data_IF_726126064522
#
_entry.id   IF_726126064522
#
_cell.length_a   1.000
_cell.length_b   1.000
_cell.length_c   1.000
_cell.angle_alpha   90.00
_cell.angle_beta   90.00
_cell.angle_gamma   90.00
#
_symmetry.space_group_name_H-M   'P 1'
#
loop_
_entity.id
_entity.type
_entity.pdbx_description
1 polymer ?
#
# COMPACT_ATOMS: atom_id res chain seq x y z
N UNK A 1 -31.02 -8.50 2.61
CA UNK A 1 -31.00 -6.77 2.63
C UNK A 1 -30.50 -6.29 3.63
N UNK A 2 -30.54 -6.71 4.80
CA UNK A 2 -30.60 -6.36 6.08
C UNK A 2 -28.52 -6.47 6.19
N UNK A 3 -28.04 -6.93 6.07
CA UNK A 3 -26.24 -7.06 5.59
C UNK A 3 -26.03 -6.02 5.38
N UNK A 4 -26.42 -5.85 4.07
CA UNK A 4 -25.83 -4.85 2.97
C UNK A 4 -26.17 -3.11 3.30
N UNK A 5 -27.00 -2.74 4.31
CA UNK A 5 -27.13 -1.77 5.02
C UNK A 5 -26.17 -1.43 6.42
N UNK A 6 -26.04 -2.43 6.68
CA UNK A 6 -25.21 -2.63 7.94
C UNK A 6 -23.74 -1.94 7.63
N UNK A 7 -23.24 -3.02 6.45
CA UNK A 7 -21.78 -2.99 6.02
C UNK A 7 -21.96 -1.67 4.86
N UNK A 8 -22.84 -0.66 4.40
CA UNK A 8 -23.11 0.02 3.67
C UNK A 8 -21.74 1.04 3.60
N UNK A 9 -21.40 1.72 4.61
CA UNK A 9 -19.90 2.49 4.72
C UNK A 9 -18.76 1.89 4.43
N UNK A 10 -18.57 0.63 5.10
CA UNK A 10 -17.10 -0.38 4.68
C UNK A 10 -17.50 -1.16 3.15
N UNK A 11 -18.61 -1.08 2.31
CA UNK A 11 -18.32 -1.49 1.11
C UNK A 11 -18.15 -0.42 0.14
N UNK A 12 -18.31 0.72 0.66
CA UNK A 12 -17.83 2.29 -0.25
C UNK A 12 -16.98 2.76 0.19
N UNK A 13 -15.96 2.24 1.25
CA UNK A 13 -14.93 2.44 1.38
C UNK A 13 -14.11 1.24 0.68
N UNK A 14 -14.55 0.33 1.11
CA UNK A 14 -13.32 -0.86 0.36
C UNK A 14 -13.44 -0.79 -1.45
N UNK A 15 -14.47 -0.73 -1.82
CA UNK A 15 -14.57 -0.72 -3.15
C UNK A 15 -13.72 0.42 -3.69
N UNK A 16 -13.87 1.95 -3.55
CA UNK A 16 -12.89 3.05 -3.60
C UNK A 16 -11.65 2.86 -3.72
N UNK A 17 -11.11 2.46 -2.47
CA UNK A 17 -9.96 1.97 -1.72
C UNK A 17 -8.98 0.66 -2.55
N UNK A 18 -10.21 -0.49 -3.12
CA UNK A 18 -9.54 -1.28 -4.16
C UNK A 18 -9.18 -1.12 -5.43
N UNK A 19 -9.98 0.42 -6.06
CA UNK A 19 -9.94 0.60 -7.44
C UNK A 19 -8.57 1.38 -6.88
N UNK A 20 -8.86 2.57 -5.98
CA UNK A 20 -7.31 2.78 -6.48
C UNK A 20 -6.00 2.04 -5.97
N UNK A 21 -6.09 1.28 -4.98
CA UNK A 21 -4.79 0.17 -4.94
C UNK A 21 -4.80 -0.16 -6.29
N UNK A 22 -5.59 -0.75 -7.19
CA UNK A 22 -5.48 -1.08 -8.33
C UNK A 22 -4.53 -0.13 -9.32
N UNK A 23 -4.74 1.16 -9.48
CA UNK A 23 -4.77 2.34 -10.13
C UNK A 23 -2.94 2.64 -9.82
N UNK A 24 -2.78 2.38 -8.44
CA UNK A 24 -1.50 2.44 -7.81
C UNK A 24 -0.35 0.92 -8.22
N UNK A 25 -1.08 0.31 -8.32
CA UNK A 25 -0.45 -0.89 -8.41
C UNK A 25 0.21 -1.18 -9.74
N UNK A 26 -0.88 -0.81 -10.72
CA UNK A 26 -0.69 -0.60 -12.28
C UNK A 26 0.45 0.87 -12.05
N UNK A 27 0.60 1.77 -11.80
CA UNK A 27 1.45 2.81 -11.83
C UNK A 27 3.03 2.30 -11.67
N UNK A 28 3.23 1.50 -10.53
CA UNK A 28 4.29 0.93 -9.61
C UNK A 28 4.50 -0.11 -11.11
N UNK A 29 4.25 -1.18 -11.54
CA UNK A 29 4.62 -1.91 -12.81
C UNK A 29 4.49 -1.17 -13.78
N UNK A 30 4.01 -0.41 -14.20
CA UNK A 30 4.11 0.34 -15.76
C UNK A 30 5.56 1.16 -15.35
N UNK A 31 6.33 1.77 -14.31
CA UNK A 31 7.43 2.29 -13.52
C UNK A 31 8.33 1.30 -13.55
N UNK A 32 8.10 -0.01 -13.15
CA UNK A 32 9.29 -1.09 -13.23
C UNK A 32 9.68 -1.67 -14.43
N UNK A 33 8.70 -1.62 -15.63
CA UNK A 33 8.89 -2.10 -17.47
C UNK A 33 9.20 -0.52 -17.70
N UNK A 34 9.17 0.35 -17.52
CA UNK A 34 9.44 1.58 -17.97
C UNK A 34 10.75 2.11 -17.75
N UNK A 35 11.73 1.57 -15.86
CA UNK A 35 12.69 1.91 -16.09
C UNK A 35 13.36 0.85 -16.60
N UNK A 36 13.19 -0.79 -16.53
CA UNK A 36 13.90 -1.58 -17.30
C UNK A 36 14.20 -1.27 -19.01
N UNK A 37 13.42 -1.07 -19.76
CA UNK A 37 13.51 -0.10 -20.88
C UNK A 37 14.15 0.95 -21.05
N UNK A 38 14.29 1.34 -20.21
CA UNK A 38 15.59 3.09 -20.23
C UNK A 38 16.81 2.75 -19.44
N UNK A 39 17.04 2.11 -18.54
CA UNK A 39 17.98 1.72 -18.15
C UNK A 39 19.30 0.47 -18.49
N UNK A 40 17.90 -0.55 -19.31
CA UNK A 40 18.47 -1.76 -19.28
C UNK A 40 19.52 -3.24 -18.17
N UNK A 41 18.84 -2.26 -16.73
CA UNK A 41 19.71 -2.40 -15.99
C UNK A 41 18.34 -3.34 -14.66
N UNK A 42 18.68 -4.72 -14.76
CA UNK A 42 17.58 -5.31 -13.65
C UNK A 42 17.74 -4.81 -12.22
N UNK A 43 18.98 -4.67 -11.93
CA UNK A 43 19.48 -4.18 -10.38
C UNK A 43 18.88 -2.80 -10.25
N UNK A 44 18.85 -1.69 -11.12
CA UNK A 44 18.44 -0.39 -11.02
C UNK A 44 16.39 -0.80 -10.78
N UNK A 45 16.16 -1.60 -11.81
CA UNK A 45 14.80 -2.02 -11.01
C UNK A 45 14.85 -2.43 -9.33
N UNK A 46 15.43 -3.40 -9.48
CA UNK A 46 15.50 -4.05 -8.02
C UNK A 46 15.28 -3.03 -6.83
N UNK A 47 16.56 -2.15 -7.21
CA UNK A 47 16.61 -1.00 -6.11
C UNK A 47 15.52 0.04 -5.66
N UNK A 48 14.52 -0.06 -7.38
CA UNK A 48 13.23 0.39 -6.54
C UNK A 48 12.39 0.39 -5.85
N UNK A 49 12.25 -1.36 -5.81
CA UNK A 49 11.43 -1.96 -5.11
C UNK A 49 12.30 -1.80 -3.62
N UNK A 50 13.07 -2.20 -3.07
CA UNK A 50 13.90 -1.66 -2.19
C UNK A 50 13.89 -0.55 -1.35
N UNK A 51 14.08 0.92 -1.95
CA UNK A 51 13.82 2.45 -1.87
C UNK A 51 12.31 2.23 -1.50
N UNK A 52 11.07 1.41 -1.89
CA UNK A 52 10.17 1.29 -1.47
C UNK A 52 10.03 0.97 -0.10
N UNK A 53 10.22 -0.92 0.34
CA UNK A 53 10.17 -1.15 1.19
C UNK A 53 11.10 -1.06 2.32
N UNK A 54 12.60 -0.53 2.01
CA UNK A 54 12.95 -0.23 3.30
C UNK A 54 12.57 0.52 4.24
N UNK A 55 12.02 1.77 3.64
CA UNK A 55 11.66 2.93 4.32
C UNK A 55 10.33 3.00 5.21
N UNK A 56 9.44 1.97 4.62
CA UNK A 56 8.44 1.15 4.79
C UNK A 56 8.41 0.46 6.33
N UNK A 57 9.57 -0.62 5.81
CA UNK A 57 10.19 -1.51 7.18
C UNK A 57 10.35 -0.76 8.55
N UNK A 58 11.41 0.07 7.82
CA UNK A 58 12.07 0.86 9.31
C UNK A 58 10.98 1.99 10.14
N UNK A 59 10.01 2.69 9.23
CA UNK A 59 8.88 3.35 9.50
C UNK A 59 7.56 2.44 10.22
N UNK A 60 7.43 1.01 10.21
CA UNK A 60 6.62 0.36 10.72
C UNK A 60 6.76 -0.15 11.93
N UNK A 61 8.01 0.17 12.68
CA UNK A 61 8.25 0.40 14.44
C UNK A 61 7.47 1.52 14.85
N UNK A 62 7.02 2.41 13.99
CA UNK A 62 6.30 3.80 14.63
C UNK A 62 5.27 3.77 14.42
N UNK A 63 4.96 3.05 13.32
CA UNK A 63 3.32 3.21 12.63
C UNK A 63 1.85 3.02 13.27
N UNK A 64 2.46 1.77 14.05
CA UNK A 64 0.92 1.43 15.08
C UNK A 64 1.01 2.49 16.29
N UNK A 65 1.91 2.92 16.77
CA UNK A 65 2.00 3.90 17.57
C UNK A 65 1.23 5.17 17.41
N UNK A 66 1.72 5.65 16.01
CA UNK A 66 1.52 6.70 15.38
C UNK A 66 -0.18 6.66 14.73
N UNK A 67 -0.70 5.60 14.80
CA UNK A 67 -1.71 4.81 14.07
C UNK A 67 -2.94 5.01 14.92
N UNK A 68 -2.49 4.76 16.33
CA UNK A 68 -3.23 4.54 17.42
C UNK A 68 -3.45 5.97 18.13
N UNK A 69 -3.25 6.91 18.24
CA UNK A 69 -3.04 8.29 19.09
C UNK A 69 -3.76 9.40 17.66
N UNK A 70 -3.88 8.82 16.44
CA UNK A 70 -4.07 9.72 15.50
C UNK A 70 -5.26 9.89 15.21
N UNK A 71 -6.13 10.52 14.54
CA UNK A 71 -7.81 10.55 13.87
C UNK A 71 -7.50 9.31 12.38
N UNK A 72 -7.81 8.56 12.04
CA UNK A 72 -7.50 7.19 11.37
C UNK A 72 -7.96 8.33 9.75
N UNK A 73 -9.08 8.73 10.19
CA UNK A 73 -9.85 9.37 8.59
C UNK A 73 -8.55 10.80 8.25
N UNK A 74 -8.28 11.23 9.35
CA UNK A 74 -7.07 12.30 9.10
C UNK A 74 -5.40 11.66 8.36
N UNK A 75 -5.19 10.70 9.53
CA UNK A 75 -4.01 9.72 8.87
C UNK A 75 -4.30 9.72 6.96
N UNK A 76 -5.29 8.93 6.81
CA UNK A 76 -5.52 7.70 5.39
C UNK A 76 -5.36 9.37 4.32
N UNK A 77 -6.25 10.45 4.76
CA UNK A 77 -6.21 11.08 3.89
C UNK A 77 -5.11 12.20 3.72
N UNK A 78 -4.20 12.39 4.61
CA UNK A 78 -2.80 12.81 4.87
C UNK A 78 -1.86 12.28 3.83
N UNK A 79 -1.60 10.88 4.40
CA UNK A 79 -1.24 9.80 3.51
C UNK A 79 -1.28 9.87 2.03
N UNK A 80 -2.85 9.56 1.73
CA UNK A 80 -3.24 9.91 -0.04
C UNK A 80 -2.99 10.43 -0.55
N UNK A 81 -3.01 12.05 -0.14
CA UNK A 81 -2.99 13.50 -0.28
C UNK A 81 -1.24 13.54 -0.80
N UNK A 82 -0.40 13.24 -0.16
CA UNK A 82 0.85 13.06 -0.24
C UNK A 82 1.38 11.99 -1.18
N UNK A 83 0.79 10.97 -1.29
CA UNK A 83 0.59 10.26 -2.36
C UNK A 83 0.57 10.82 -3.45
N UNK A 84 -0.65 11.17 -4.05
CA UNK A 84 -1.24 12.01 -5.28
C UNK A 84 0.03 13.24 -5.43
N UNK A 85 0.51 13.94 -4.50
CA UNK A 85 1.54 15.05 -5.09
C UNK A 85 2.88 14.10 -5.26
N UNK A 86 3.23 13.43 -4.88
CA UNK A 86 4.51 12.59 -5.56
C UNK A 86 3.86 11.52 -6.78
N UNK A 87 2.66 11.09 -7.36
CA UNK A 87 2.51 10.82 -8.59
C UNK A 87 2.17 11.40 -9.34
N UNK A 88 1.95 13.43 -9.21
CA UNK A 88 1.81 14.40 -9.72
C UNK A 88 3.04 14.86 -10.08
N UNK A 89 3.64 14.98 -9.06
CA UNK A 89 5.54 15.42 -9.51
C UNK A 89 5.96 14.28 -10.26
N UNK A 90 6.11 13.11 -10.69
CA UNK A 90 5.96 12.24 -11.37
C UNK A 90 6.01 12.29 -12.67
N UNK A 91 4.13 12.14 -12.73
CA UNK A 91 4.05 12.95 -14.54
C UNK A 91 4.32 14.13 -14.80
N UNK A 92 4.45 14.91 -14.02
CA UNK A 92 5.29 16.58 -14.50
C UNK A 92 6.55 16.02 -14.97
N UNK A 93 7.12 15.58 -14.24
CA UNK A 93 8.71 14.89 -14.65
C UNK A 93 8.85 14.75 -15.78
N UNK A 94 7.72 13.13 -16.34
CA UNK A 94 7.73 12.66 -17.04
C UNK A 94 7.42 13.60 -18.50
N UNK A 95 6.85 14.35 -18.40
CA UNK A 95 6.20 15.25 -19.22
C UNK A 95 7.30 15.98 -19.63
N UNK A 96 8.03 16.60 -18.87
CA UNK A 96 9.18 17.79 -19.05
C UNK A 96 10.04 16.74 -19.47
N UNK A 97 10.10 15.75 -19.84
CA UNK A 97 11.71 14.58 -20.13
C UNK A 97 12.69 14.95 -19.07
N UNK A 98 12.77 15.35 -17.94
CA UNK A 98 13.82 15.67 -17.07
C UNK A 98 13.49 14.96 -15.87
N UNK A 99 12.39 13.24 -16.11
CA UNK A 99 12.54 11.99 -14.97
C UNK A 99 13.74 11.53 -15.17
N UNK A 100 14.46 11.42 -14.23
CA UNK A 100 15.47 10.77 -13.73
C UNK A 100 15.76 9.79 -12.72
N UNK A 101 16.34 8.35 -12.56
CA UNK A 101 15.64 7.21 -12.09
C UNK A 101 15.92 7.68 -10.36
N UNK A 102 17.01 8.71 -10.10
CA UNK A 102 16.71 8.96 -8.69
C UNK A 102 15.82 9.98 -8.05
N UNK A 103 14.75 10.36 -8.84
CA UNK A 103 13.74 10.88 -8.57
C UNK A 103 12.89 9.46 -8.33
N UNK A 104 12.77 8.67 -8.94
CA UNK A 104 11.95 7.67 -8.70
C UNK A 104 11.90 7.11 -7.11
N UNK A 105 13.32 6.78 -7.07
CA UNK A 105 13.46 6.22 -5.65
C UNK A 105 13.38 7.14 -4.78
N UNK A 106 13.10 8.25 -4.54
CA UNK A 106 13.21 9.15 -3.65
C UNK A 106 11.39 9.42 -3.45
N UNK A 107 10.82 9.69 -4.80
CA UNK A 107 9.36 9.68 -4.60
C UNK A 107 8.65 7.67 -4.15
N UNK A 108 9.62 6.93 -4.50
CA UNK A 108 8.58 5.70 -3.94
C UNK A 108 9.69 5.27 -2.64
N UNK A 109 10.60 5.88 -2.04
CA UNK A 109 10.30 5.96 -0.77
C UNK A 109 9.69 6.65 0.68
N UNK A 110 9.67 7.87 0.10
CA UNK A 110 8.53 8.97 0.40
C UNK A 110 7.60 8.06 0.53
N UNK A 111 6.63 7.60 -0.50
CA UNK A 111 5.81 6.47 -0.43
C UNK A 111 5.77 5.35 0.56
N UNK A 112 6.67 4.94 0.12
CA UNK A 112 6.90 3.34 1.45
C UNK A 112 6.70 3.91 2.76
N UNK A 113 7.25 4.95 3.33
CA UNK A 113 7.13 5.88 4.34
C UNK A 113 5.49 6.18 4.50
N UNK A 114 4.76 6.27 4.21
CA UNK A 114 3.35 7.08 3.88
C UNK A 114 2.95 5.87 4.52
N UNK A 115 2.73 5.06 2.84
CA UNK A 115 1.98 3.06 3.21
C UNK A 115 2.40 2.07 4.84
N UNK A 116 3.49 2.87 5.20
CA UNK A 116 3.63 2.03 6.47
C UNK A 116 2.92 2.58 7.62
N UNK A 117 2.43 4.25 7.36
CA UNK A 117 1.27 4.47 8.78
C UNK A 117 -0.26 4.46 8.11
N UNK A 118 -0.30 4.53 7.00
CA UNK A 118 -1.59 4.04 6.52
C UNK A 118 -1.93 2.94 6.65
N UNK A 119 -1.40 2.00 6.54
CA UNK A 119 -1.49 0.31 6.54
C UNK A 119 -2.67 0.11 7.81
N UNK A 120 -1.98 0.63 9.47
CA UNK A 120 -2.75 0.04 10.38
C UNK A 120 -3.97 1.32 10.56
N UNK A 121 -3.57 2.42 9.82
CA UNK A 121 -4.88 3.27 10.16
C UNK A 121 -6.19 2.98 9.34
N UNK A 122 -5.92 2.22 8.04
CA UNK A 122 -6.99 2.09 7.14
C UNK A 122 -7.22 0.45 8.20
N UNK A 123 -6.53 -0.51 8.75
CA UNK A 123 -7.21 -2.05 8.88
C UNK A 123 -7.76 -0.99 10.28
N UNK A 124 -7.86 -0.72 11.22
CA UNK A 124 -8.59 0.11 12.44
C UNK A 124 -9.92 0.68 11.88
N UNK A 125 -10.17 1.65 11.05
CA UNK A 125 -10.85 2.43 10.06
C UNK A 125 -11.41 0.96 9.46
N UNK A 126 -11.38 -0.11 8.88
CA UNK A 126 -12.01 -1.12 8.29
C UNK A 126 -13.23 -1.85 9.84
N UNK A 127 -11.97 -2.01 10.89
CA UNK A 127 -12.72 -2.76 11.88
C UNK A 127 -13.50 -1.77 12.59
N UNK A 128 -13.56 -0.38 13.19
CA UNK A 128 -14.28 0.37 13.58
C UNK A 128 -16.00 0.68 12.52
N UNK A 129 -15.82 0.53 11.13
CA UNK A 129 -16.93 0.98 10.34
C UNK A 129 -17.44 -0.66 9.62
N UNK A 130 -16.88 -1.95 10.43
CA UNK A 130 -17.44 -2.86 10.46
C UNK A 130 -18.27 -3.97 11.90
N UNK A 131 -19.59 -4.36 11.93
CA UNK A 131 -19.94 -5.08 13.21
C UNK A 131 -19.22 -6.10 13.27
N UNK A 132 -18.99 -6.58 14.81
CA UNK A 132 -17.87 -7.78 14.59
C UNK A 132 -18.44 -9.04 14.37
N UNK A 133 -20.04 -9.30 14.40
CA UNK A 133 -20.39 -9.62 13.21
C UNK A 133 -20.17 -10.68 11.69
N UNK A 134 -19.46 -9.42 10.97
CA UNK A 134 -19.34 -9.61 9.70
C UNK A 134 -17.65 -9.34 9.79
N UNK A 135 -16.87 -9.27 10.87
CA UNK A 135 -15.80 -9.08 10.55
C UNK A 135 -15.07 -10.24 9.34
N UNK A 136 -15.35 -11.37 9.50
CA UNK A 136 -14.83 -12.76 8.80
C UNK A 136 -15.24 -12.33 7.18
N UNK A 137 -16.18 -12.00 7.04
CA UNK A 137 -16.86 -11.35 5.67
C UNK A 137 -16.18 -10.14 5.05
N UNK A 138 -15.80 -9.26 5.91
CA UNK A 138 -15.27 -7.91 5.42
C UNK A 138 -13.72 -8.19 4.80
N UNK A 139 -12.92 -9.39 6.26
CA UNK A 139 -11.61 -9.78 6.02
C UNK A 139 -11.63 -10.03 4.21
N UNK A 140 -12.43 -11.36 4.09
CA UNK A 140 -12.74 -12.30 2.60
C UNK A 140 -12.30 -11.15 1.46
N UNK A 141 -13.28 -10.59 1.87
CA UNK A 141 -13.77 -9.02 1.00
C UNK A 141 -12.52 -8.56 0.69
N UNK A 142 -11.67 -8.05 1.79
CA UNK A 142 -10.33 -7.65 1.66
C UNK A 142 -9.43 -8.49 1.03
N UNK A 143 -9.12 -9.97 1.33
CA UNK A 143 -8.42 -10.39 0.39
C UNK A 143 -8.67 -10.84 -1.03
N UNK A 144 -9.60 -11.00 -0.86
CA UNK A 144 -10.45 -11.14 -2.42
C UNK A 144 -10.06 -10.07 -3.44
N UNK A 145 -10.01 -8.49 -2.51
CA UNK A 145 -9.58 -7.31 -3.92
C UNK A 145 -7.74 -7.66 -3.87
N UNK A 146 -7.05 -7.93 -2.51
CA UNK A 146 -5.75 -8.31 -2.37
C UNK A 146 -5.54 -9.14 -3.63
N UNK A 147 -6.11 -10.33 -4.31
CA UNK A 147 -6.40 -10.88 -5.54
C UNK A 147 -6.40 -10.49 -6.20
N UNK A 148 -7.28 -9.71 -6.26
CA UNK A 148 -7.99 -9.59 -7.81
C UNK A 148 -6.45 -8.12 -8.22
N UNK A 149 -6.27 -7.40 -7.30
CA UNK A 149 -5.52 -6.43 -7.83
C UNK A 149 -4.49 -7.45 -8.08
N UNK A 150 -3.79 -8.01 -7.40
CA UNK A 150 -2.68 -8.98 -8.02
C UNK A 150 -2.44 -9.50 -9.20
N UNK A 151 -3.57 -10.22 -9.71
CA UNK A 151 -3.80 -10.49 -11.25
C UNK A 151 -4.27 -10.01 -11.81
N UNK A 152 -5.10 -8.72 -11.57
CA UNK A 152 -5.04 -7.70 -12.84
C UNK A 152 -4.51 -6.55 -13.06
N UNK A 153 -3.65 -6.66 -12.41
CA UNK A 153 -2.62 -5.24 -12.17
C UNK A 153 -1.51 -5.14 -13.66
N UNK A 154 -1.22 -6.87 -13.82
CA UNK A 154 0.00 -7.16 -15.00
C UNK A 154 -0.89 -6.23 -16.02
N UNK A 155 -2.09 -7.45 -16.61
CA UNK A 155 -2.38 -6.88 -17.85
C UNK A 155 -3.04 -5.49 -17.71
N UNK A 156 -3.76 -5.44 -16.89
CA UNK A 156 -4.44 -3.82 -17.13
C UNK A 156 -3.17 -3.06 -17.48
N UNK A 157 -1.95 -2.90 -16.95
CA UNK A 157 -1.36 -1.68 -16.69
C UNK A 157 -0.25 -2.26 -18.19
N UNK A 158 -0.12 -3.37 -18.64
CA UNK A 158 0.32 -3.69 -19.78
C UNK A 158 -0.34 -2.98 -21.05
N UNK A 159 -1.41 -3.36 -20.78
CA UNK A 159 -2.75 -3.07 -22.19
C UNK A 159 -2.50 -1.26 -21.96
N UNK A 160 -2.76 -1.08 -21.12
CA UNK A 160 -2.92 0.38 -21.24
C UNK A 160 -1.52 1.36 -21.31
N UNK A 161 -0.15 0.76 -20.67
CA UNK A 161 1.13 0.98 -21.37
C UNK A 161 1.44 1.17 -22.91
N UNK A 162 0.85 -0.04 -23.22
CA UNK A 162 0.35 -0.39 -24.76
C UNK A 162 -0.06 0.70 -25.62
N UNK A 163 -0.92 0.75 -25.51
CA UNK A 163 -2.31 1.62 -26.07
C UNK A 163 -2.01 3.52 -25.78
N UNK A 164 -1.96 3.67 -24.42
CA UNK A 164 -1.64 4.65 -24.35
C UNK A 164 -0.26 5.70 -23.56
N UNK A 165 0.63 4.47 -23.39
CA UNK A 165 1.84 4.70 -22.82
C UNK A 165 1.82 4.95 -21.12
N UNK A 166 2.57 5.40 -20.78
CA UNK A 166 2.94 5.22 -19.32
C UNK A 166 2.19 6.28 -18.48
N UNK A 167 2.05 7.43 -19.29
CA UNK A 167 0.76 8.64 -18.86
C UNK A 167 -0.10 8.20 -18.53
N UNK A 168 -0.90 7.89 -19.66
CA UNK A 168 -2.67 7.15 -19.13
C UNK A 168 -2.37 6.08 -18.24
N UNK A 169 -1.16 4.90 -17.51
CA UNK A 169 -1.27 4.89 -16.38
C UNK A 169 -1.51 5.46 -15.27
N UNK A 170 -0.38 6.46 -15.22
CA UNK A 170 -0.57 7.32 -14.13
C UNK A 170 -2.14 8.42 -14.21
N UNK A 171 -2.62 8.66 -14.95
CA UNK A 171 -3.52 9.19 -15.49
C UNK A 171 -4.74 8.64 -14.40
N UNK A 172 -4.95 7.40 -14.97
CA UNK A 172 -5.87 6.30 -14.38
C UNK A 172 -5.58 6.07 -12.84
N UNK A 173 -4.52 6.12 -12.46
CA UNK A 173 -3.89 6.46 -11.14
C UNK A 173 -5.06 7.18 -10.00
N UNK A 174 -4.28 8.35 -10.84
CA UNK A 174 -4.80 9.89 -9.99
C UNK A 174 -6.13 10.16 -10.07
N UNK A 175 -7.25 9.84 -10.99
CA UNK A 175 -8.45 9.72 -11.48
C UNK A 175 -9.20 8.37 -10.70
N UNK A 176 -8.37 7.34 -10.39
CA UNK A 176 -8.77 6.51 -9.40
C UNK A 176 -8.74 6.58 -7.86
N UNK A 177 -7.41 7.40 -7.46
CA UNK A 177 -7.14 8.26 -6.40
C UNK A 177 -8.27 9.22 -5.73
N UNK A 178 -8.07 10.03 -6.85
CA UNK A 178 -9.23 11.36 -6.48
C UNK A 178 -11.07 11.11 -6.13
N UNK A 179 -11.45 9.60 -7.01
CA UNK A 179 -12.69 9.26 -6.83
C UNK A 179 -12.78 8.70 -5.31
N UNK A 180 -11.36 7.87 -4.44
CA UNK A 180 -11.33 7.11 -3.54
C UNK A 180 -10.95 8.06 -1.85
N UNK A 181 -10.61 9.43 -2.79
CA UNK A 181 -10.56 10.36 -1.47
C UNK A 181 -11.67 11.78 -1.43
N UNK A 182 -12.29 11.69 -2.60
CA UNK A 182 -13.50 12.49 -2.34
C UNK A 182 -14.71 11.51 -1.71
N UNK A 183 -14.67 10.23 -1.72
CA UNK A 183 -15.84 9.69 -0.78
C UNK A 183 -14.91 9.88 0.57
N UNK A 184 -14.03 9.04 1.12
CA UNK A 184 -13.48 9.50 1.80
C UNK A 184 -13.51 10.44 2.65
N UNK A 185 -13.88 11.69 2.16
CA UNK A 185 -13.72 12.91 2.54
C UNK A 185 -14.83 13.28 2.81
N UNK A 186 -16.19 12.93 2.05
CA UNK A 186 -17.46 13.54 2.18
C UNK A 186 -18.24 12.41 2.66
N UNK A 187 -18.06 11.42 2.20
CA UNK A 187 -19.28 10.05 2.53
C UNK A 187 -18.38 9.25 3.76
N UNK A 188 -17.77 9.12 4.35
CA UNK A 188 -17.32 8.11 5.07
C UNK A 188 -17.19 8.93 6.15
N UNK A 189 -17.63 8.51 7.56
CA UNK A 189 -17.42 8.82 8.66
C UNK A 189 -16.91 8.00 9.75
N UNK A 190 -15.77 8.11 10.21
CA UNK A 190 -14.64 6.80 10.71
C UNK A 190 -15.26 7.20 12.41
N UNK A 191 -16.08 6.57 13.19
CA UNK A 191 -16.18 6.62 14.30
C UNK A 191 -14.33 6.73 15.16
N UNK A 192 -14.71 7.93 15.99
CA UNK A 192 -13.25 7.81 16.86
C UNK A 192 -13.60 6.52 17.67
N UNK A 193 -12.27 5.45 18.09
CA UNK A 193 -12.49 4.70 18.88
C UNK A 193 -11.92 5.43 20.27
N UNK A 194 -12.73 5.31 20.71
CA UNK A 194 -13.01 5.51 22.69
C UNK A 194 -11.34 6.26 22.51
N UNK A 195 -10.86 6.88 22.92
CA UNK A 195 -9.15 6.50 23.00
C UNK A 195 -9.09 7.34 24.77
N UNK A 196 -8.93 5.65 25.21
CA UNK A 196 -8.59 5.62 26.57
C UNK A 196 -7.45 5.55 26.67
N UNK A 197 -6.82 6.43 26.34
CA UNK A 197 -5.00 6.76 26.63
C UNK A 197 -4.93 7.93 27.23
N UNK A 198 -4.96 7.89 28.54
CA UNK A 198 -4.58 9.00 29.38
C UNK A 198 -3.20 8.87 29.13
N UNK A 199 -2.66 8.04 28.86
CA UNK A 199 -1.01 7.96 28.41
C UNK A 199 -0.51 8.98 27.84
N UNK A 200 0.27 10.23 28.34
CA UNK A 200 1.49 11.11 27.72
C UNK A 200 2.34 10.60 27.43
N UNK A 201 2.11 9.03 27.16
CA UNK A 201 3.55 8.34 26.48
C UNK A 201 4.01 9.10 25.03
N UNK A 202 5.16 8.84 24.47
CA UNK A 202 6.01 9.46 23.65
C UNK A 202 6.18 8.49 22.76
N UNK A 203 6.04 8.72 21.41
CA UNK A 203 6.51 7.82 20.45
C UNK A 203 6.82 6.42 20.60
N UNK A 204 8.23 7.02 20.79
CA UNK A 204 9.18 5.90 21.21
C UNK A 204 9.43 5.12 22.26
N UNK A 205 8.47 5.81 23.28
CA UNK A 205 7.82 4.87 24.70
C UNK A 205 6.93 3.43 24.04
N UNK A 206 6.16 4.04 23.43
CA UNK A 206 5.07 3.13 22.77
C UNK A 206 5.89 2.31 22.16
N UNK A 207 6.71 2.31 20.86
CA UNK A 207 7.02 1.74 20.12
C UNK A 207 7.78 0.30 20.88
N UNK A 208 9.09 0.95 22.56
CA UNK A 208 9.86 0.15 23.10
C UNK A 208 9.00 -0.54 23.92
N UNK A 209 7.76 -0.24 24.33
CA UNK A 209 6.68 -0.97 25.23
C UNK A 209 5.89 -1.76 24.74
N UNK A 210 6.37 -1.87 22.85
CA UNK A 210 5.57 -2.92 21.83
C UNK A 210 6.12 -3.86 22.15
N UNK A 211 7.41 -3.88 21.61
CA UNK A 211 8.97 -4.72 21.78
C UNK A 211 9.14 -5.34 23.13
N UNK A 212 9.35 -4.60 24.13
CA UNK A 212 9.45 -5.48 25.72
C UNK A 212 7.63 -6.25 25.49
N UNK A 213 6.84 -6.17 25.41
CA UNK A 213 5.78 -7.07 24.68
C UNK A 213 6.32 -8.18 24.13
N UNK A 214 6.59 -7.84 22.83
CA UNK A 214 6.74 -9.15 22.24
C UNK A 214 7.87 -9.73 23.01
N UNK A 215 9.11 -9.38 23.22
CA UNK A 215 10.38 -9.91 24.08
C UNK A 215 9.63 -10.93 24.99
N UNK A 216 8.37 -10.06 25.78
CA UNK A 216 7.42 -10.82 27.15
C UNK A 216 7.11 -12.03 26.23
N UNK A 217 6.63 -12.25 25.66
CA UNK A 217 5.55 -13.25 24.77
C UNK A 217 6.05 -14.11 23.80
N UNK A 218 7.21 -14.55 24.06
CA UNK A 218 8.15 -15.68 23.41
C UNK A 218 7.42 -16.59 22.28
N UNK A 219 6.51 -16.99 22.73
CA UNK A 219 5.13 -18.01 21.52
C UNK A 219 5.12 -16.93 20.80
N UNK A 220 4.36 -15.36 20.74
CA UNK A 220 4.26 -14.50 19.66
C UNK A 220 5.50 -14.29 18.52
N UNK A 221 6.69 -14.12 19.51
CA UNK A 221 7.86 -13.86 18.80
C UNK A 221 7.82 -15.12 18.07
N UNK A 222 8.46 -16.25 18.80
CA UNK A 222 8.82 -17.13 17.32
C UNK A 222 7.65 -17.12 16.52
N UNK A 223 6.37 -17.29 16.58
CA UNK A 223 5.29 -17.63 15.53
C UNK A 223 5.21 -16.47 14.40
N UNK A 224 5.99 -15.13 14.90
CA UNK A 224 6.50 -13.79 14.09
C UNK A 224 7.49 -14.26 12.96
N UNK A 225 8.64 -14.56 13.97
CA UNK A 225 10.08 -14.88 12.87
C UNK A 225 9.55 -16.10 12.03
N UNK A 226 8.87 -17.23 12.17
CA UNK A 226 8.46 -18.62 11.54
C UNK A 226 7.59 -17.62 10.24
N UNK A 227 6.60 -17.24 10.55
CA UNK A 227 5.89 -16.89 9.25
C UNK A 227 6.75 -15.37 8.29
N UNK A 228 7.66 -14.71 9.43
CA UNK A 228 8.73 -13.83 8.42
C UNK A 228 9.79 -14.82 7.58
N UNK A 229 9.98 -15.82 8.12
CA UNK A 229 10.98 -17.06 7.42
C UNK A 229 10.26 -17.56 6.39
N UNK A 230 9.12 -17.46 6.50
CA UNK A 230 8.27 -18.30 5.39
C UNK A 230 7.78 -17.57 4.05
N UNK A 231 7.74 -16.24 4.60
CA UNK A 231 7.33 -14.99 3.89
C UNK A 231 8.50 -14.83 2.77
N UNK A 232 9.86 -14.86 3.56
CA UNK A 232 11.60 -14.22 2.84
C UNK A 232 11.50 -15.41 1.60
N UNK A 233 10.84 -16.64 2.35
CA UNK A 233 11.32 -18.01 1.13
C UNK A 233 10.46 -17.93 0.15
N UNK A 234 9.47 -17.54 0.51
CA UNK A 234 7.84 -17.37 -0.71
C UNK A 234 8.71 -16.01 -1.43
N UNK A 235 8.92 -14.49 -1.20
CA UNK A 235 9.43 -13.36 -1.71
C UNK A 235 10.51 -14.29 -2.78
N UNK A 236 11.36 -14.73 -2.19
CA UNK A 236 12.93 -15.23 -3.13
C UNK A 236 12.35 -16.40 -4.30
N UNK A 237 11.15 -17.10 -3.83
CA UNK A 237 11.01 -17.96 -4.73
C UNK A 237 10.64 -17.33 -5.91
N UNK A 238 9.42 -16.54 -5.90
CA UNK A 238 8.42 -15.47 -6.60
C UNK A 238 9.37 -14.45 -7.52
N UNK A 239 10.42 -14.26 -6.63
CA UNK A 239 11.03 -13.11 -7.62
C UNK A 239 12.45 -13.54 -8.64
N UNK A 240 12.67 -15.05 -8.16
CA UNK A 240 13.00 -16.13 -9.31
C UNK A 240 12.40 -16.55 -10.08
N UNK A 241 11.33 -16.66 -10.11
CA UNK A 241 10.55 -17.55 -11.30
C UNK A 241 10.25 -16.61 -12.85
N UNK A 242 10.71 -15.60 -12.57
CA UNK A 242 10.14 -15.07 -14.25
C UNK A 242 11.70 -14.91 -15.39
N UNK A 243 13.00 -15.63 -14.59
CA UNK A 243 14.05 -15.26 -14.86
C UNK A 243 13.86 -16.26 -15.86
N UNK A 244 13.57 -17.83 -15.25
CA UNK A 244 13.89 -18.78 -16.28
C UNK A 244 12.58 -19.00 -17.69
N UNK A 245 11.68 -18.37 -17.82
CA UNK A 245 10.51 -18.25 -18.43
C UNK A 245 10.89 -16.76 -19.39
N UNK A 246 11.91 -15.86 -19.63
CA UNK A 246 12.61 -14.98 -20.64
C UNK A 246 13.89 -16.07 -21.30
N UNK A 247 14.66 -16.51 -20.99
CA UNK A 247 15.50 -17.48 -21.55
C UNK A 247 14.73 -18.53 -22.28
N UNK A 248 13.44 -19.21 -22.41
CA UNK A 248 12.85 -20.42 -23.22
C UNK A 248 12.20 -19.84 -23.89
N UNK A 249 11.69 -18.32 -24.34
CA UNK A 249 10.94 -17.71 -25.64
C UNK A 249 11.48 -16.97 -26.25
N UNK A 250 12.91 -17.17 -26.41
CA UNK A 250 14.09 -16.39 -26.76
C UNK A 250 14.88 -17.15 -27.75
N UNK A 251 14.62 -18.90 -27.84
CA UNK A 251 14.73 -19.41 -29.11
C UNK A 251 14.20 -19.94 -29.83
#
# INVERSE_FOLDING_TARGET
MKTLKELKLFIILWLTQSFSSLGSAMTNFALVIWLYQDSGSALTTALLSVCSYAPYVLMSIFAGAISDKWNKKAVMLVCDSFAAVCTIIMLVLLKTDTLAVWHLYVLNALNGLMNSVQSPASDVAVTLLTPEKHYQKTSGLRSFSNSLVSILTPAFAAALLSFAGIEAVIAFDLITFSAAFIVLLFFIRIPEAAQKSENKETLLQSAKSGLVYLKSNQGILWLILFLSAINLIASIHSSALPAPVSYTHLR
#
